data_IF_094863527146
#
_entry.id   IF_094863527146
#
_cell.length_a   1.000
_cell.length_b   1.000
_cell.length_c   1.000
_cell.angle_alpha   90.00
_cell.angle_beta   90.00
_cell.angle_gamma   90.00
#
_symmetry.space_group_name_H-M   'P 1'
#
loop_
_entity.id
_entity.type
_entity.pdbx_description
1 polymer ?
#
# COMPACT_ATOMS: atom_id res chain seq x y z
N UNK A 1 27.95 -28.33 6.02
CA UNK A 1 26.52 -28.44 7.10
C UNK A 1 25.84 -27.42 7.10
N UNK A 2 24.78 -27.14 6.06
CA UNK A 2 23.71 -26.43 6.50
C UNK A 2 23.49 -26.13 7.75
N UNK A 3 23.72 -24.46 8.21
CA UNK A 3 23.18 -24.36 9.21
C UNK A 3 21.67 -23.69 9.33
N UNK A 4 21.33 -25.07 10.29
CA UNK A 4 19.46 -24.25 10.02
C UNK A 4 19.68 -23.34 11.35
N UNK A 5 18.96 -21.83 10.93
CA UNK A 5 19.29 -20.89 11.82
C UNK A 5 17.53 -21.26 12.76
N UNK A 6 17.61 -20.85 14.03
CA UNK A 6 16.40 -21.34 14.74
C UNK A 6 15.69 -19.77 15.01
N UNK A 7 14.54 -19.66 13.91
CA UNK A 7 13.83 -18.43 13.67
C UNK A 7 12.90 -17.85 15.49
N UNK A 8 13.05 -17.20 15.38
CA UNK A 8 11.59 -16.05 16.65
C UNK A 8 10.48 -15.60 15.96
N UNK A 9 9.43 -15.79 16.19
CA UNK A 9 8.15 -15.77 15.80
C UNK A 9 8.46 -13.67 16.92
N UNK A 10 7.39 -13.32 15.65
CA UNK A 10 7.58 -11.41 16.10
C UNK A 10 6.78 -11.31 17.37
N UNK A 11 5.41 -12.56 18.22
CA UNK A 11 4.84 -12.24 19.01
C UNK A 11 6.04 -12.57 20.37
N UNK A 12 6.35 -13.09 20.39
CA UNK A 12 7.74 -13.99 21.07
C UNK A 12 8.39 -13.16 21.66
N UNK A 13 9.24 -11.79 20.87
CA UNK A 13 10.18 -11.23 21.02
C UNK A 13 9.67 -10.15 22.28
N UNK A 14 10.91 -10.04 23.07
CA UNK A 14 10.41 -9.12 24.24
C UNK A 14 11.79 -8.44 24.46
N UNK A 15 11.89 -7.22 25.15
CA UNK A 15 13.07 -6.28 25.34
C UNK A 15 13.76 -6.82 25.62
N UNK A 16 15.02 -6.57 25.81
CA UNK A 16 16.66 -7.22 25.85
C UNK A 16 17.10 -8.59 25.47
N UNK A 17 16.64 -9.26 24.37
CA UNK A 17 16.42 -10.30 23.47
C UNK A 17 17.86 -9.72 22.32
N UNK A 18 18.47 -11.22 22.24
CA UNK A 18 19.90 -10.39 21.18
C UNK A 18 20.18 -11.71 20.44
N UNK A 19 20.79 -12.44 19.28
CA UNK A 19 20.79 -13.00 18.69
C UNK A 19 19.72 -13.67 18.12
N UNK A 20 18.51 -12.75 17.64
CA UNK A 20 17.45 -12.98 17.08
C UNK A 20 17.42 -12.98 15.54
N UNK A 21 16.98 -14.34 14.87
CA UNK A 21 16.77 -14.61 13.70
C UNK A 21 15.02 -14.59 13.61
N UNK A 22 14.93 -13.48 12.28
CA UNK A 22 13.59 -13.35 12.49
C UNK A 22 13.04 -13.42 11.30
N UNK A 23 12.61 -13.70 10.27
CA UNK A 23 12.13 -13.28 8.96
C UNK A 23 10.68 -12.72 8.51
N UNK A 24 10.39 -12.07 8.46
CA UNK A 24 9.30 -10.88 8.33
C UNK A 24 9.13 -10.33 6.76
N UNK A 25 7.43 -9.69 6.59
CA UNK A 25 7.42 -8.83 5.60
C UNK A 25 7.56 -7.26 5.71
N UNK A 26 7.83 -6.41 5.15
CA UNK A 26 8.17 -4.94 5.23
C UNK A 26 6.37 -4.36 5.02
N UNK A 27 5.87 -4.02 5.53
CA UNK A 27 4.50 -3.28 5.63
C UNK A 27 4.85 -1.80 5.28
N UNK A 28 5.15 -0.99 5.93
CA UNK A 28 5.37 0.25 5.88
C UNK A 28 7.13 0.84 5.75
N UNK A 29 7.67 1.74 5.60
CA UNK A 29 8.58 2.29 5.29
C UNK A 29 8.92 3.78 5.59
N UNK A 30 8.75 3.76 6.51
CA UNK A 30 9.33 5.25 7.42
C UNK A 30 10.02 6.35 6.61
N UNK A 31 9.98 7.75 6.78
CA UNK A 31 10.67 8.79 6.19
C UNK A 31 12.29 8.45 6.97
N UNK A 32 12.95 8.98 6.11
CA UNK A 32 14.82 8.94 6.52
C UNK A 32 14.76 9.89 7.85
N UNK A 33 15.72 9.58 8.79
CA UNK A 33 15.68 10.92 9.85
C UNK A 33 17.90 10.75 10.00
N UNK A 34 18.36 11.26 10.02
CA UNK A 34 20.21 12.00 9.76
C UNK A 34 20.06 11.90 11.63
N UNK A 35 21.06 11.32 11.88
CA UNK A 35 21.79 11.39 13.29
C UNK A 35 22.74 12.36 13.36
N UNK A 36 22.92 13.11 14.53
CA UNK A 36 24.05 13.76 14.98
C UNK A 36 25.27 13.40 13.86
N UNK A 37 25.32 12.07 13.59
CA UNK A 37 26.98 11.42 13.42
C UNK A 37 27.03 11.25 11.75
N UNK A 38 25.59 11.54 10.89
CA UNK A 38 25.27 12.07 9.81
C UNK A 38 25.01 10.66 9.21
N UNK A 39 24.50 9.52 9.91
CA UNK A 39 23.55 8.35 9.19
C UNK A 39 22.39 8.32 9.52
N UNK A 40 22.03 7.59 7.90
CA UNK A 40 20.56 7.56 7.91
C UNK A 40 19.94 6.28 8.80
N UNK A 41 18.76 6.52 8.75
CA UNK A 41 17.40 5.40 9.90
C UNK A 41 16.71 5.84 9.45
N UNK A 42 16.03 4.71 9.15
CA UNK A 42 14.57 4.70 8.71
C UNK A 42 13.77 3.43 9.88
N UNK A 43 12.97 3.78 10.30
CA UNK A 43 12.03 2.77 11.00
C UNK A 43 11.00 2.56 9.70
N UNK A 44 10.99 1.12 9.88
CA UNK A 44 10.18 0.31 8.83
C UNK A 44 8.82 -0.63 9.94
N UNK A 45 7.74 -0.43 9.64
CA UNK A 45 6.68 -1.85 10.08
C UNK A 45 6.74 -2.90 9.38
N UNK A 46 7.23 -3.73 9.83
CA UNK A 46 7.51 -5.54 9.38
C UNK A 46 6.28 -6.16 10.24
N UNK A 47 6.35 -7.36 9.69
CA UNK A 47 4.99 -8.31 10.68
C UNK A 47 5.41 -9.74 10.13
N UNK A 48 5.36 -10.83 10.46
CA UNK A 48 5.04 -12.32 10.39
C UNK A 48 3.42 -12.48 10.40
N UNK A 49 3.08 -13.67 10.79
CA UNK A 49 1.86 -14.24 10.93
C UNK A 49 1.40 -14.12 12.40
N UNK A 50 2.10 -13.62 13.12
CA UNK A 50 2.04 -13.72 14.38
C UNK A 50 1.78 -12.32 15.22
N UNK A 51 2.37 -11.58 14.49
CA UNK A 51 2.45 -9.97 15.10
C UNK A 51 3.08 -8.73 13.67
N UNK A 52 3.14 -8.03 14.18
CA UNK A 52 3.49 -6.56 13.87
C UNK A 52 4.49 -5.86 14.59
N UNK A 53 5.73 -5.76 14.43
CA UNK A 53 6.81 -4.85 15.15
C UNK A 53 7.70 -3.39 14.00
N UNK A 54 8.08 -2.98 15.26
CA UNK A 54 9.17 -1.67 14.33
C UNK A 54 10.56 -2.29 14.45
N UNK A 55 11.13 -1.68 13.26
CA UNK A 55 12.44 -1.98 13.33
C UNK A 55 13.14 -0.76 12.77
N UNK A 56 14.17 -0.42 12.91
CA UNK A 56 15.34 0.34 12.28
C UNK A 56 16.43 0.05 11.85
N UNK A 57 16.36 0.50 10.39
CA UNK A 57 17.34 -0.09 9.24
C UNK A 57 17.80 1.24 9.36
N UNK A 58 19.46 1.39 9.09
CA UNK A 58 20.54 1.92 8.81
C UNK A 58 21.28 2.17 7.93
N UNK A 59 21.58 3.01 7.06
CA UNK A 59 22.64 3.49 6.39
C UNK A 59 21.77 2.68 4.70
N UNK A 60 22.65 2.34 4.25
CA UNK A 60 22.40 1.79 2.27
C UNK A 60 21.37 0.78 2.57
N UNK A 61 21.41 -0.36 3.64
CA UNK A 61 20.48 -1.38 3.49
C UNK A 61 19.07 -0.30 3.39
N UNK A 62 18.69 0.28 4.40
CA UNK A 62 17.65 1.17 4.60
C UNK A 62 16.73 1.83 3.87
N UNK A 63 17.65 2.45 2.41
CA UNK A 63 17.54 2.81 0.98
C UNK A 63 16.69 1.88 0.18
N UNK A 64 17.18 0.33 -0.15
CA UNK A 64 16.84 -0.49 -0.45
C UNK A 64 15.88 -1.21 -0.25
N UNK A 65 15.14 -1.06 0.66
CA UNK A 65 13.86 -1.42 1.08
C UNK A 65 12.51 -0.79 0.69
N UNK A 66 11.90 -1.92 0.51
CA UNK A 66 10.25 -1.44 -0.26
C UNK A 66 9.33 -2.20 0.87
N UNK A 67 7.91 -1.62 0.68
CA UNK A 67 7.31 -2.40 1.42
C UNK A 67 6.54 -3.43 0.03
N UNK A 68 6.66 -4.74 0.85
CA UNK A 68 6.21 -6.06 -0.17
C UNK A 68 7.77 -6.77 0.46
N UNK A 69 8.55 -6.33 0.55
CA UNK A 69 9.92 -7.41 0.89
C UNK A 69 9.81 -8.06 1.99
N UNK A 70 10.40 -9.30 1.80
CA UNK A 70 9.95 -10.50 2.63
C UNK A 70 11.65 -10.07 2.86
N UNK A 71 12.59 -10.06 4.26
CA UNK A 71 13.40 -9.96 4.96
C UNK A 71 13.92 -10.86 5.98
N UNK A 72 15.17 -11.61 5.53
CA UNK A 72 15.88 -11.90 6.88
C UNK A 72 16.51 -11.24 7.64
N UNK A 73 16.33 -11.50 8.77
CA UNK A 73 17.65 -10.89 9.93
C UNK A 73 18.07 -11.91 10.68
N UNK A 74 19.49 -11.55 10.53
CA UNK A 74 20.11 -12.15 11.65
C UNK A 74 20.82 -11.89 12.60
N UNK A 75 20.96 -13.06 13.93
CA UNK A 75 21.54 -11.91 15.06
C UNK A 75 21.11 -10.55 15.59
N UNK A 76 19.75 -10.36 15.08
CA UNK A 76 19.23 -9.00 15.48
C UNK A 76 18.91 -8.78 17.33
N UNK A 77 18.90 -7.70 17.74
CA UNK A 77 18.17 -7.33 19.10
C UNK A 77 16.87 -6.70 19.14
N UNK A 78 16.28 -6.76 20.01
CA UNK A 78 14.79 -6.07 20.37
C UNK A 78 15.54 -5.20 21.70
N UNK A 79 15.24 -4.24 21.23
CA UNK A 79 15.44 -2.82 22.78
C UNK A 79 14.17 -1.90 22.83
N UNK A 80 13.77 -1.15 23.78
CA UNK A 80 12.97 -0.27 23.79
C UNK A 80 13.34 1.17 23.46
N UNK A 81 12.69 1.78 21.99
CA UNK A 81 13.31 3.45 22.17
C UNK A 81 11.95 4.17 21.85
N UNK A 82 11.53 4.85 22.69
CA UNK A 82 10.75 6.12 22.61
C UNK A 82 9.49 5.40 23.46
N UNK A 83 9.79 4.55 24.13
CA UNK A 83 8.62 3.63 24.52
C UNK A 83 8.17 2.75 24.03
N UNK A 84 8.81 2.48 22.85
CA UNK A 84 8.23 1.30 21.40
C UNK A 84 9.08 0.12 21.29
N UNK A 85 8.84 -1.11 21.37
CA UNK A 85 9.44 -2.16 20.96
C UNK A 85 10.02 -2.11 19.62
N UNK A 86 11.51 -2.12 19.62
CA UNK A 86 12.02 -1.95 18.18
C UNK A 86 13.36 -2.85 17.90
N UNK A 87 13.08 -3.43 16.88
CA UNK A 87 13.68 -4.68 16.34
C UNK A 87 15.30 -3.98 15.79
N UNK A 88 16.48 -4.53 15.52
CA UNK A 88 17.53 -3.94 15.08
C UNK A 88 18.68 -5.15 14.78
N UNK A 89 19.63 -4.52 13.68
CA UNK A 89 20.72 -5.12 12.96
C UNK A 89 21.63 -5.62 14.06
N UNK A 90 22.07 -6.45 15.40
CA UNK A 90 23.18 -6.85 15.91
C UNK A 90 24.98 -6.33 15.16
N UNK A 91 25.84 -6.37 15.57
CA UNK A 91 27.02 -5.95 15.51
C UNK A 91 27.40 -6.74 14.25
N UNK A 92 27.22 -8.76 14.26
CA UNK A 92 27.51 -9.34 13.41
C UNK A 92 26.50 -9.82 12.79
N UNK A 93 25.31 -8.96 12.20
CA UNK A 93 24.14 -9.56 11.84
C UNK A 93 23.86 -9.32 11.00
N UNK A 94 22.95 -9.36 10.00
CA UNK A 94 22.75 -8.97 8.42
C UNK A 94 21.40 -9.07 8.19
N UNK A 95 21.00 -7.80 7.37
CA UNK A 95 19.93 -7.93 6.69
C UNK A 95 19.58 -8.31 4.71
N UNK A 96 18.94 -9.52 5.23
CA UNK A 96 19.15 -10.01 3.28
C UNK A 96 17.37 -10.25 3.00
N UNK A 97 17.29 -9.41 1.95
CA UNK A 97 15.86 -9.78 1.24
C UNK A 97 15.94 -10.68 0.32
N UNK A 98 15.11 -11.88 1.06
CA UNK A 98 15.00 -12.93 0.62
C UNK A 98 13.56 -13.28 -0.52
N UNK A 99 12.69 -12.14 -0.45
CA UNK A 99 11.84 -12.21 -2.06
C UNK A 99 10.84 -10.85 -1.66
N UNK A 100 10.24 -11.13 -2.16
CA UNK A 100 8.89 -9.49 -2.24
C UNK A 100 7.77 -10.46 -2.33
N UNK A 101 6.57 -9.96 -1.94
CA UNK A 101 4.63 -10.30 -2.17
C UNK A 101 4.90 -9.19 -2.97
N UNK A 102 4.32 -8.97 -4.29
CA UNK A 102 3.81 -8.10 -5.24
C UNK A 102 2.34 -8.16 -5.21
N UNK A 103 1.79 -7.65 -5.19
CA UNK A 103 0.09 -7.14 -5.10
C UNK A 103 -0.06 -7.16 -6.80
N UNK A 104 -0.46 -8.40 -7.01
CA UNK A 104 -0.91 -8.83 -8.58
C UNK A 104 -1.78 -7.68 -9.03
N UNK A 105 -1.66 -7.08 -9.91
CA UNK A 105 -2.13 -6.04 -10.72
C UNK A 105 -3.62 -7.10 -10.96
N UNK A 106 -4.70 -6.88 -10.82
CA UNK A 106 -5.82 -7.44 -11.12
C UNK A 106 -6.09 -6.50 -12.52
N UNK A 107 -5.89 -7.34 -13.89
CA UNK A 107 -6.18 -6.34 -15.21
C UNK A 107 -8.10 -5.72 -14.90
N UNK A 108 -8.42 -5.06 -14.87
CA UNK A 108 -9.90 -4.75 -15.44
C UNK A 108 -10.38 -5.67 -16.65
N UNK A 109 -10.91 -7.04 -16.47
CA UNK A 109 -11.17 -7.35 -17.70
C UNK A 109 -12.55 -6.30 -18.38
N UNK A 110 -11.77 -5.47 -19.83
CA UNK A 110 -12.55 -5.20 -20.10
C UNK A 110 -14.48 -5.64 -21.00
N UNK A 111 -14.99 -5.10 -20.35
CA UNK A 111 -16.37 -6.20 -21.17
C UNK A 111 -16.35 -5.85 -22.48
N UNK A 112 -16.13 -6.59 -23.15
CA UNK A 112 -16.02 -5.99 -24.73
C UNK A 112 -17.72 -6.66 -25.14
N UNK A 113 -18.02 -5.36 -25.33
CA UNK A 113 -20.26 -5.22 -25.44
C UNK A 113 -19.80 -6.29 -26.93
N UNK A 114 -21.19 -7.50 -26.84
CA UNK A 114 -20.96 -7.71 -28.04
C UNK A 114 -22.05 -7.10 -28.81
N UNK A 115 -21.52 -7.16 -30.07
CA UNK A 115 -22.39 -6.03 -30.68
C UNK A 115 -22.96 -7.01 -31.44
N UNK A 116 -24.33 -7.07 -31.32
CA UNK A 116 -25.64 -7.24 -31.83
C UNK A 116 -25.62 -7.38 -33.38
N UNK A 117 -25.46 -8.32 -34.36
CA UNK A 117 -25.54 -8.43 -35.67
C UNK A 117 -26.99 -8.01 -35.63
N UNK A 118 -27.44 -7.14 -36.49
CA UNK A 118 -29.04 -6.47 -37.46
C UNK A 118 -29.30 -7.67 -38.25
N UNK A 119 -30.02 -8.37 -37.40
CA UNK A 119 -30.94 -9.16 -38.45
C UNK A 119 -31.47 -8.40 -39.31
N UNK A 120 -31.63 -8.75 -40.83
CA UNK A 120 -32.18 -8.07 -42.02
C UNK A 120 -33.55 -7.80 -41.46
N UNK A 121 -34.56 -6.83 -41.90
CA UNK A 121 -36.12 -6.63 -41.99
C UNK A 121 -36.61 -7.62 -43.39
N UNK A 122 -37.30 -8.46 -43.30
CA UNK A 122 -38.72 -8.65 -44.71
C UNK A 122 -40.09 -8.16 -44.49
N UNK A 123 -40.26 -7.34 -45.16
CA UNK A 123 -41.94 -7.39 -45.42
C UNK A 123 -42.89 -7.81 -44.39
N UNK A 124 -44.06 -7.09 -44.18
CA UNK A 124 -44.95 -6.42 -45.27
C UNK A 124 -46.49 -5.66 -44.35
N UNK A 125 -46.34 -4.44 -44.86
CA UNK A 125 -47.95 -3.84 -45.59
C UNK A 125 -49.20 -3.77 -44.13
N UNK A 126 -49.05 -2.54 -43.56
CA UNK A 126 -51.00 -2.59 -42.98
C UNK A 126 -51.05 -1.02 -42.61
N UNK A 127 -52.21 -0.82 -43.46
CA UNK A 127 -52.47 0.88 -43.30
C UNK A 127 -53.86 1.00 -42.50
N UNK A 128 -53.84 2.36 -41.66
CA UNK A 128 -54.41 3.25 -41.69
C UNK A 128 -54.11 4.43 -41.03
N UNK A 129 -54.35 6.00 -41.00
CA UNK A 129 -55.14 7.18 -40.62
C UNK A 129 -54.73 7.56 -38.53
N UNK A 130 -54.99 8.39 -38.17
CA UNK A 130 -55.32 9.69 -38.50
C UNK A 130 -54.20 10.68 -37.39
N UNK A 131 -54.68 11.70 -38.12
CA UNK A 131 -54.43 13.19 -37.15
C UNK A 131 -53.35 13.11 -35.76
N UNK A 132 -52.87 14.19 -35.76
CA UNK A 132 -52.48 15.03 -34.27
C UNK A 132 -51.06 15.87 -34.57
N UNK A 133 -51.75 16.86 -34.67
CA UNK A 133 -50.50 18.56 -34.14
C UNK A 133 -49.89 18.22 -32.91
N UNK A 134 -48.47 18.80 -33.04
CA UNK A 134 -48.18 18.96 -31.54
C UNK A 134 -46.57 19.57 -31.42
N UNK A 135 -45.96 20.68 -31.70
CA UNK A 135 -44.76 21.27 -31.28
C UNK A 135 -45.26 22.49 -30.71
N UNK A 136 -44.14 23.26 -30.13
CA UNK A 136 -42.88 23.06 -29.59
C UNK A 136 -42.38 23.54 -28.13
N UNK A 137 -41.40 23.76 -28.40
CA UNK A 137 -40.31 24.97 -27.51
C UNK A 137 -40.58 24.63 -25.98
N UNK A 138 -39.66 24.15 -25.19
CA UNK A 138 -38.26 25.57 -24.87
C UNK A 138 -37.81 26.21 -23.13
N UNK A 139 -37.06 26.13 -22.37
CA UNK A 139 -36.39 27.28 -21.63
C UNK A 139 -35.56 26.78 -20.86
N UNK A 140 -33.94 26.85 -21.00
CA UNK A 140 -33.58 28.12 -20.18
C UNK A 140 -33.06 27.78 -18.70
N UNK A 141 -32.14 27.62 -18.65
CA UNK A 141 -30.77 28.69 -17.79
C UNK A 141 -31.04 28.78 -16.82
N UNK A 142 -30.01 28.51 -15.77
CA UNK A 142 -29.76 28.97 -14.24
C UNK A 142 -28.68 28.91 -13.75
N UNK A 143 -28.13 29.76 -13.85
CA UNK A 143 -26.60 29.95 -13.03
C UNK A 143 -26.78 30.63 -12.28
N UNK A 144 -25.79 30.51 -10.70
CA UNK A 144 -25.93 30.49 -9.27
C UNK A 144 -24.19 30.59 -9.05
N UNK A 145 -23.87 31.77 -8.95
CA UNK A 145 -22.30 31.67 -8.19
C UNK A 145 -22.04 32.36 -7.08
N UNK A 146 -21.47 32.18 -6.38
CA UNK A 146 -20.41 32.68 -5.26
C UNK A 146 -20.89 32.41 -3.69
N UNK A 147 -20.38 32.46 -2.94
CA UNK A 147 -19.68 33.45 -2.10
C UNK A 147 -18.45 32.90 -1.10
N UNK A 148 -17.78 33.50 -1.09
CA UNK A 148 -16.42 33.57 -0.14
C UNK A 148 -16.84 34.33 1.26
N UNK A 149 -15.78 33.67 2.60
CA UNK A 149 -15.71 34.18 4.18
C UNK A 149 -14.74 33.85 4.80
N UNK A 150 -14.25 34.68 5.80
CA UNK A 150 -12.63 34.69 6.04
C UNK A 150 -11.91 34.16 6.84
N UNK A 151 -10.78 33.58 6.89
CA UNK A 151 -9.66 33.55 7.66
C UNK A 151 -9.63 34.39 8.89
N UNK A 152 -8.77 33.43 9.99
CA UNK A 152 -8.89 33.72 11.22
C UNK A 152 -7.67 33.94 11.99
N UNK A 153 -6.74 34.31 12.26
CA UNK A 153 -5.63 33.98 12.44
C UNK A 153 -5.76 34.72 14.21
N UNK A 154 -5.34 33.68 15.20
CA UNK A 154 -4.41 34.23 16.38
C UNK A 154 -3.43 33.32 17.10
N UNK A 155 -2.38 34.17 17.28
CA UNK A 155 -1.72 33.54 18.58
C UNK A 155 -0.98 32.65 18.73
#
# INVERSE_FOLDING_TARGET
>A
MERTLELIAIKDIRPGLKNLNVIFIVLEVGHPTVTKENREVRTCKVADATASINVSIWDEPGKLIAPGDIICLTKGYASVWRNCLTLYSGKNGDIQKIGSAQAQSVTPVQQNSVSSSKVPSGNTRFSSETSGNGKPKTSQRGKGASRSGPRGERR
#
